data_IF_442058110356
#
_entry.id   IF_442058110356
#
_cell.length_a   1.000
_cell.length_b   1.000
_cell.length_c   1.000
_cell.angle_alpha   90.00
_cell.angle_beta   90.00
_cell.angle_gamma   90.00
#
_symmetry.space_group_name_H-M   'P 1'
#
loop_
_entity.id
_entity.type
_entity.pdbx_description
1 polymer ?
#
# COMPACT_ATOMS: atom_id res chain seq x y z
N UNK A 1 -42.13 8.49 58.95
CA UNK A 1 -41.48 7.05 58.05
C UNK A 1 -41.94 6.96 56.87
N UNK A 2 -42.17 8.20 55.96
CA UNK A 2 -42.41 8.31 54.50
C UNK A 2 -41.50 9.04 53.83
N UNK A 3 -40.40 9.68 54.34
CA UNK A 3 -39.45 10.76 54.03
C UNK A 3 -38.52 10.17 53.75
N UNK A 4 -37.76 9.36 54.18
CA UNK A 4 -36.64 8.14 53.60
C UNK A 4 -36.26 7.17 52.73
N UNK A 5 -37.65 6.89 52.08
CA UNK A 5 -37.21 6.08 50.68
C UNK A 5 -37.71 6.89 49.22
N UNK A 6 -37.78 7.89 49.48
CA UNK A 6 -38.05 8.66 47.63
C UNK A 6 -36.33 9.27 47.83
N UNK A 7 -35.09 9.42 48.19
CA UNK A 7 -33.98 10.01 48.37
C UNK A 7 -33.28 8.44 47.86
N UNK A 8 -33.82 7.20 48.21
CA UNK A 8 -32.41 5.98 47.38
C UNK A 8 -32.67 5.84 46.38
N UNK A 9 -33.85 6.40 45.34
CA UNK A 9 -33.78 5.70 44.45
C UNK A 9 -33.53 7.08 43.58
N UNK A 10 -33.54 8.28 43.33
CA UNK A 10 -32.73 9.21 42.60
C UNK A 10 -31.37 9.15 42.58
N UNK A 11 -30.65 8.36 43.67
CA UNK A 11 -29.16 8.13 43.54
C UNK A 11 -28.48 6.60 42.54
N UNK A 12 -29.83 6.05 42.87
CA UNK A 12 -29.63 4.67 41.66
C UNK A 12 -29.94 5.02 40.14
N UNK A 13 -30.41 6.04 39.92
CA UNK A 13 -30.54 6.70 38.49
C UNK A 13 -29.66 7.68 37.66
N UNK A 14 -28.91 7.99 38.88
CA UNK A 14 -28.01 8.91 38.16
C UNK A 14 -26.44 8.23 38.14
N UNK A 15 -26.94 7.11 38.76
CA UNK A 15 -25.42 6.12 38.23
C UNK A 15 -25.52 5.28 36.90
N UNK A 16 -26.94 5.08 36.18
CA UNK A 16 -26.57 4.70 35.20
C UNK A 16 -26.81 5.51 33.82
N UNK A 17 -26.60 6.60 34.05
CA UNK A 17 -26.36 7.74 33.06
C UNK A 17 -24.66 7.94 33.04
N UNK A 18 -23.56 7.18 33.67
CA UNK A 18 -22.31 7.35 33.34
C UNK A 18 -21.82 6.18 32.11
N UNK A 19 -21.33 7.30 31.10
CA UNK A 19 -20.67 6.49 29.78
C UNK A 19 -21.13 5.75 29.44
N UNK A 20 -21.92 5.50 27.99
CA UNK A 20 -21.52 5.29 27.08
C UNK A 20 -20.54 7.40 25.81
N UNK A 21 -19.68 7.41 26.69
CA UNK A 21 -18.67 7.96 25.62
C UNK A 21 -18.19 7.03 24.57
N UNK A 22 -19.02 7.28 23.78
CA UNK A 22 -18.46 6.86 22.33
C UNK A 22 -16.96 7.33 22.25
N UNK A 23 -16.66 5.94 22.25
CA UNK A 23 -14.68 5.85 22.39
C UNK A 23 -14.28 6.80 21.30
N UNK A 24 -13.43 7.74 21.28
CA UNK A 24 -13.35 9.01 19.89
C UNK A 24 -12.26 7.63 19.51
N UNK A 25 -12.81 7.49 17.77
CA UNK A 25 -11.45 7.01 17.02
C UNK A 25 -10.46 7.34 16.80
N UNK A 26 -9.51 5.98 17.38
CA UNK A 26 -7.89 5.93 17.48
C UNK A 26 -6.99 5.85 15.78
N UNK A 27 -6.73 7.40 15.59
CA UNK A 27 -5.86 7.24 14.62
C UNK A 27 -4.90 6.70 14.86
N UNK A 28 -3.73 6.13 13.68
CA UNK A 28 -2.45 5.98 14.30
C UNK A 28 -1.67 6.75 13.75
N UNK A 29 -1.02 7.34 14.42
CA UNK A 29 0.18 8.16 14.73
C UNK A 29 1.93 8.12 15.26
N UNK A 30 3.02 8.93 15.06
CA UNK A 30 4.00 8.53 14.61
C UNK A 30 4.28 9.39 16.30
N UNK A 31 4.89 8.56 17.10
CA UNK A 31 5.04 9.67 18.17
C UNK A 31 6.80 8.56 18.54
N UNK A 32 7.69 9.20 18.78
CA UNK A 32 9.11 8.85 18.99
C UNK A 32 9.15 8.00 18.21
N UNK A 33 9.21 8.32 16.80
CA UNK A 33 9.64 7.26 15.67
C UNK A 33 8.61 5.78 15.85
N UNK A 34 7.94 6.28 16.59
CA UNK A 34 7.07 4.45 16.29
C UNK A 34 5.63 4.71 16.19
N UNK A 35 5.06 3.84 15.28
CA UNK A 35 3.44 3.61 15.52
C UNK A 35 2.85 3.86 17.10
N UNK A 36 1.93 4.77 17.42
CA UNK A 36 1.22 4.67 17.97
C UNK A 36 -0.31 4.72 17.89
N UNK A 37 -0.99 3.75 18.29
CA UNK A 37 -3.06 3.76 18.43
C UNK A 37 -3.30 2.90 19.32
N UNK A 38 -3.73 3.59 19.95
CA UNK A 38 -4.83 2.44 21.28
C UNK A 38 -5.01 1.05 21.21
N UNK A 39 -5.56 0.60 20.01
CA UNK A 39 -6.32 -0.63 19.20
C UNK A 39 -5.34 -0.89 17.94
N UNK A 40 -4.28 -0.49 18.07
CA UNK A 40 -3.27 -0.47 16.39
C UNK A 40 -2.08 -1.27 17.00
N UNK A 41 -1.15 -2.58 16.19
CA UNK A 41 -0.14 -2.51 16.92
C UNK A 41 1.38 -1.81 16.72
N UNK A 42 2.15 -1.41 17.06
CA UNK A 42 3.43 -0.68 16.23
C UNK A 42 4.41 -1.05 14.94
N UNK A 43 4.27 -2.50 15.16
CA UNK A 43 4.73 -3.08 14.13
C UNK A 43 4.15 -4.54 13.31
N UNK A 44 3.79 -4.51 12.37
CA UNK A 44 2.88 -5.22 11.43
C UNK A 44 3.00 -6.29 10.29
N UNK A 45 2.47 -6.79 9.80
CA UNK A 45 2.83 -7.78 8.61
C UNK A 45 1.44 -7.46 7.97
N UNK A 46 1.82 -7.08 6.98
CA UNK A 46 0.71 -6.14 5.93
C UNK A 46 0.76 -7.42 4.62
N UNK A 47 -0.38 -6.89 3.30
CA UNK A 47 -0.08 -7.43 1.80
C UNK A 47 -0.34 -6.09 1.22
N UNK A 48 0.20 -5.97 -0.34
CA UNK A 48 -0.55 -5.58 -0.86
C UNK A 48 -1.58 -6.15 -1.61
N UNK A 49 -3.03 -5.07 -1.63
CA UNK A 49 -4.03 -5.86 -2.11
C UNK A 49 -4.87 -4.66 -3.16
N UNK A 50 -3.88 -3.90 -3.99
CA UNK A 50 -4.44 -2.69 -5.33
C UNK A 50 -5.30 -3.22 -5.53
N UNK A 51 -6.23 -4.29 -5.96
CA UNK A 51 -7.37 -4.10 -6.64
C UNK A 51 -8.56 -4.79 -6.22
N UNK A 52 -8.52 -4.27 -4.56
CA UNK A 52 -9.52 -4.40 -3.71
C UNK A 52 -10.72 -3.49 -3.56
N UNK A 53 -10.90 -2.36 -3.84
CA UNK A 53 -11.69 -1.22 -4.95
C UNK A 53 -12.52 -1.70 -5.56
N UNK A 54 -12.08 -2.40 -6.55
CA UNK A 54 -12.44 -3.27 -8.04
C UNK A 54 -13.26 -4.28 -7.24
N UNK A 55 -12.28 -5.15 -6.40
CA UNK A 55 -13.50 -6.13 -5.40
C UNK A 55 -14.48 -5.91 -5.22
N UNK A 56 -14.32 -5.10 -4.01
CA UNK A 56 -15.37 -4.64 -3.14
C UNK A 56 -16.86 -3.79 -4.16
N UNK A 57 -16.62 -3.74 -5.64
CA UNK A 57 -17.35 -2.70 -5.82
C UNK A 57 -18.82 -3.99 -6.87
N UNK A 58 -19.86 -3.33 -7.03
CA UNK A 58 -20.95 -3.97 -8.04
C UNK A 58 -20.52 -4.23 -9.59
N UNK A 59 -19.76 -3.59 -9.50
CA UNK A 59 -19.40 -3.56 -11.41
C UNK A 59 -18.93 -4.83 -11.70
N UNK A 60 -17.96 -4.71 -12.83
CA UNK A 60 -16.94 -5.45 -13.76
C UNK A 60 -16.18 -5.77 -12.58
N UNK A 61 -15.52 -7.21 -12.45
CA UNK A 61 -14.48 -7.59 -11.35
C UNK A 61 -14.44 -7.76 -9.97
N UNK A 62 -15.91 -7.14 -9.55
CA UNK A 62 -16.36 -6.73 -8.36
C UNK A 62 -16.85 -8.60 -7.43
N UNK A 63 -16.47 -8.85 -6.35
CA UNK A 63 -17.16 -9.80 -5.67
C UNK A 63 -16.78 -9.57 -4.39
N UNK A 64 -17.97 -9.33 -3.94
CA UNK A 64 -18.32 -9.33 -2.58
C UNK A 64 -17.68 -10.29 -1.65
N UNK A 65 -18.74 -11.31 -2.05
CA UNK A 65 -18.15 -12.48 -1.28
C UNK A 65 -17.12 -13.15 -1.24
N UNK A 66 -16.39 -12.80 -2.59
CA UNK A 66 -14.64 -13.24 -2.44
C UNK A 66 -13.52 -12.03 -1.48
N UNK A 67 -14.24 -10.50 -1.62
CA UNK A 67 -14.02 -9.71 -0.79
C UNK A 67 -13.78 -10.02 0.94
N UNK A 68 -14.77 -10.54 1.18
CA UNK A 68 -15.20 -11.10 2.88
C UNK A 68 -14.39 -12.22 3.37
N UNK A 69 -14.63 -13.24 2.31
CA UNK A 69 -13.32 -14.46 2.62
C UNK A 69 -11.71 -14.12 2.49
N UNK A 70 -11.56 -13.11 1.85
CA UNK A 70 -10.19 -12.75 1.47
C UNK A 70 -9.74 -11.97 2.98
N UNK A 71 -10.91 -11.06 3.69
CA UNK A 71 -10.32 -10.33 4.70
C UNK A 71 -10.21 -11.17 5.77
N UNK A 72 -11.48 -11.64 5.86
CA UNK A 72 -11.49 -13.19 7.36
C UNK A 72 -10.21 -14.11 6.97
N UNK A 73 -9.42 -14.17 6.10
CA UNK A 73 -8.45 -15.30 5.99
C UNK A 73 -7.36 -14.55 6.59
N UNK A 74 -7.23 -13.28 5.64
CA UNK A 74 -6.27 -12.07 6.15
C UNK A 74 -5.98 -12.17 7.90
N UNK A 75 -6.89 -11.14 8.28
CA UNK A 75 -7.05 -11.33 9.65
C UNK A 75 -7.24 -12.68 10.50
N UNK A 76 -7.43 -13.74 9.75
CA UNK A 76 -6.84 -15.16 10.65
C UNK A 76 -5.67 -15.32 10.66
N UNK A 77 -5.09 -14.59 9.66
CA UNK A 77 -3.59 -15.03 9.50
C UNK A 77 -2.79 -13.58 10.45
N UNK A 78 -3.53 -12.93 11.15
CA UNK A 78 -3.13 -11.78 11.86
C UNK A 78 -2.42 -10.93 11.24
N UNK A 79 -2.96 -10.58 9.95
CA UNK A 79 -2.26 -9.32 9.01
C UNK A 79 -3.38 -8.19 9.56
N UNK A 80 -2.86 -7.32 9.89
CA UNK A 80 -3.93 -5.63 10.04
C UNK A 80 -3.74 -4.45 9.04
N UNK A 81 -2.85 -5.11 7.96
CA UNK A 81 -2.50 -3.71 7.41
C UNK A 81 -2.95 -4.05 5.70
N UNK A 82 -3.34 -3.44 4.73
CA UNK A 82 -3.65 -3.20 3.79
C UNK A 82 -3.21 -2.52 2.68
N UNK A 83 -2.22 -2.68 1.69
CA UNK A 83 -2.02 -1.47 0.67
C UNK A 83 -2.96 -1.30 -0.95
N UNK A 84 -3.76 -0.48 -0.46
CA UNK A 84 -4.36 -0.60 -1.74
C UNK A 84 -4.57 1.00 -2.57
N UNK A 85 -4.72 0.64 -4.21
CA UNK A 85 -5.12 1.44 -5.13
C UNK A 85 -5.79 2.55 -5.02
N UNK A 86 -5.67 3.46 -5.24
CA UNK A 86 -6.98 4.63 -5.19
C UNK A 86 -6.33 5.29 -6.09
N UNK A 87 -6.50 4.71 -7.79
CA UNK A 87 -5.81 5.36 -9.15
C UNK A 87 -6.56 4.09 -10.03
N UNK A 88 -5.67 4.19 -11.31
CA UNK A 88 -6.20 3.93 -12.68
C UNK A 88 -6.59 4.76 -13.61
N UNK A 89 -5.79 5.46 -14.45
CA UNK A 89 -6.24 6.76 -15.25
C UNK A 89 -6.03 6.56 -16.20
N UNK A 90 -7.10 6.92 -17.25
CA UNK A 90 -7.31 6.90 -18.88
C UNK A 90 -8.34 5.65 -19.04
N UNK A 91 -8.12 5.75 -20.40
CA UNK A 91 -9.56 4.78 -20.63
C UNK A 91 -9.33 3.28 -20.96
N UNK A 92 -10.52 2.73 -20.00
CA UNK A 92 -10.39 0.96 -20.44
C UNK A 92 -10.17 0.52 -21.76
N UNK A 93 -9.50 -0.93 -21.81
CA UNK A 93 -9.26 -2.05 -22.58
C UNK A 93 -7.94 -1.47 -23.32
N UNK A 94 -6.76 -1.09 -22.30
CA UNK A 94 -5.40 -1.09 -22.57
C UNK A 94 -4.98 -2.28 -21.81
N UNK A 95 -4.58 -3.49 -22.60
CA UNK A 95 -4.01 -4.82 -21.77
C UNK A 95 -3.42 -4.55 -20.83
N UNK A 96 -2.09 -3.72 -20.30
CA UNK A 96 -1.25 -3.87 -19.63
C UNK A 96 -1.76 -2.67 -18.41
N UNK A 97 -3.20 -1.90 -18.26
CA UNK A 97 -3.14 -1.64 -17.23
C UNK A 97 -4.44 -1.90 -16.81
N UNK A 98 -4.33 -1.61 -15.34
CA UNK A 98 -5.62 -1.59 -14.17
C UNK A 98 -6.94 -1.83 -14.75
N UNK A 99 -7.81 -2.50 -15.26
CA UNK A 99 -9.06 -1.82 -15.61
C UNK A 99 -10.25 -2.77 -14.85
N UNK A 100 -11.69 -2.18 -14.53
CA UNK A 100 -11.95 -0.88 -15.20
C UNK A 100 -10.90 0.31 -14.36
N UNK A 101 -10.99 1.38 -14.87
CA UNK A 101 -10.43 2.62 -14.54
C UNK A 101 -11.37 3.19 -14.06
N UNK A 102 -10.35 4.11 -12.98
CA UNK A 102 -11.05 4.91 -11.85
C UNK A 102 -11.40 6.13 -12.13
N UNK A 103 -10.33 7.00 -13.03
CA UNK A 103 -11.05 8.30 -13.53
C UNK A 103 -10.35 8.22 -15.36
N UNK A 104 -11.16 8.21 -15.96
CA UNK A 104 -11.67 7.92 -17.75
C UNK A 104 -10.85 9.24 -18.12
N UNK A 105 -11.31 9.90 -17.68
CA UNK A 105 -11.16 11.62 -18.07
C UNK A 105 -10.96 12.36 -16.60
N UNK A 106 -9.99 13.33 -17.12
CA UNK A 106 -9.64 14.43 -15.94
C UNK A 106 -11.16 15.04 -14.77
N UNK A 107 -11.28 14.31 -13.64
CA UNK A 107 -12.58 14.69 -13.03
C UNK A 107 -13.95 13.53 -13.37
N UNK A 108 -13.75 13.23 -13.89
CA UNK A 108 -14.38 11.94 -14.69
C UNK A 108 -14.34 10.63 -14.25
N UNK A 109 -14.87 10.61 -12.79
CA UNK A 109 -14.81 9.18 -11.90
C UNK A 109 -15.61 7.89 -12.42
N UNK A 110 -15.04 6.58 -12.22
CA UNK A 110 -16.06 5.44 -12.01
C UNK A 110 -16.93 5.20 -10.30
N UNK A 111 -17.61 5.76 -10.26
CA UNK A 111 -18.27 5.83 -9.14
C UNK A 111 -18.85 4.69 -8.47
N UNK A 112 -18.80 3.41 -9.70
CA UNK A 112 -18.76 2.08 -8.71
C UNK A 112 -17.64 1.90 -8.47
N UNK A 113 -16.27 2.23 -9.00
CA UNK A 113 -14.87 1.55 -8.02
C UNK A 113 -14.73 2.03 -7.08
N UNK A 114 -15.52 3.52 -6.27
CA UNK A 114 -15.17 4.37 -5.64
C UNK A 114 -16.64 3.75 -3.99
N UNK A 115 -17.62 3.29 -4.86
CA UNK A 115 -18.67 2.33 -3.78
C UNK A 115 -18.10 1.39 -3.90
N UNK A 116 -17.14 0.48 -4.19
CA UNK A 116 -15.73 -0.60 -3.56
C UNK A 116 -15.46 -0.29 -2.71
N UNK A 117 -14.03 0.73 -2.64
CA UNK A 117 -13.50 1.42 -2.09
C UNK A 117 -14.41 1.40 -0.66
N UNK A 118 -15.20 2.32 -0.84
CA UNK A 118 -16.13 2.52 0.21
C UNK A 118 -16.86 1.57 1.06
N UNK A 119 -16.98 0.78 0.37
CA UNK A 119 -17.35 -0.94 0.69
C UNK A 119 -16.19 -1.70 1.53
N UNK A 120 -15.01 -1.58 1.42
CA UNK A 120 -13.40 -2.41 1.29
C UNK A 120 -13.19 -1.69 2.67
N UNK A 121 -13.36 -0.67 2.70
CA UNK A 121 -12.62 0.39 3.76
C UNK A 121 -13.97 0.00 5.09
N UNK A 122 -15.41 -0.47 5.06
CA UNK A 122 -16.41 -0.45 6.23
C UNK A 122 -15.94 -2.26 6.32
N UNK A 123 -15.61 -2.95 5.39
CA UNK A 123 -15.53 -4.32 6.21
C UNK A 123 -13.49 -4.26 6.64
N UNK A 124 -13.18 -3.79 6.16
CA UNK A 124 -11.51 -3.64 7.40
C UNK A 124 -11.65 -3.02 8.56
N UNK A 125 -12.76 -1.73 9.05
CA UNK A 125 -12.79 -1.41 10.03
C UNK A 125 -13.68 -2.52 10.63
N UNK A 126 -14.55 -3.12 10.46
CA UNK A 126 -15.71 -4.56 11.28
C UNK A 126 -14.23 -5.56 11.55
N UNK A 127 -13.22 -5.97 11.05
CA UNK A 127 -12.20 -6.72 11.08
C UNK A 127 -11.18 -5.75 12.02
N UNK A 128 -10.86 -4.38 12.03
CA UNK A 128 -9.84 -3.92 12.89
C UNK A 128 -8.64 -3.57 11.88
N UNK A 129 -8.84 -3.80 10.86
CA UNK A 129 -7.21 -4.10 9.99
C UNK A 129 -7.71 -2.21 9.18
N UNK A 130 -6.49 -1.89 8.72
CA UNK A 130 -6.00 -0.79 8.43
C UNK A 130 -5.88 -0.62 6.90
N UNK A 131 -5.83 0.60 6.04
CA UNK A 131 -5.75 0.79 4.50
C UNK A 131 -4.46 1.74 4.52
N UNK A 132 -3.88 1.59 3.68
CA UNK A 132 -2.76 2.20 2.94
C UNK A 132 -3.34 2.72 1.67
N UNK A 133 -3.85 3.95 1.35
CA UNK A 133 -4.38 4.81 0.47
C UNK A 133 -3.42 5.00 -0.52
N UNK A 134 -2.57 4.54 -1.84
CA UNK A 134 -2.05 5.48 -2.78
C UNK A 134 -2.68 5.97 -4.19
N UNK A 135 -2.40 6.91 -4.40
CA UNK A 135 -3.28 7.74 -4.88
C UNK A 135 -2.92 7.95 -6.79
N UNK A 136 -1.34 7.54 -6.56
CA UNK A 136 -0.57 7.83 -8.00
C UNK A 136 0.10 6.81 -8.45
N UNK A 137 0.34 6.70 -9.43
CA UNK A 137 1.83 5.67 -10.14
C UNK A 137 2.95 6.47 -10.62
N UNK A 138 3.94 5.83 -10.38
CA UNK A 138 4.54 6.93 -12.14
C UNK A 138 4.62 5.62 -12.96
N UNK A 139 4.43 4.71 -12.62
CA UNK A 139 4.63 3.86 -13.60
C UNK A 139 3.43 3.42 -14.54
N UNK A 140 3.15 2.98 -15.45
CA UNK A 140 2.22 3.12 -16.45
C UNK A 140 1.04 2.10 -16.13
N UNK A 141 1.32 0.78 -15.99
CA UNK A 141 0.22 -0.10 -15.28
C UNK A 141 -0.99 -0.14 -14.70
N UNK A 142 -1.25 1.33 -14.00
CA UNK A 142 -2.09 2.40 -13.41
C UNK A 142 -2.57 3.45 -14.28
N UNK A 143 -2.04 3.68 -15.36
CA UNK A 143 -1.68 5.13 -15.93
C UNK A 143 -1.05 6.09 -15.43
N UNK A 144 -1.18 6.28 -14.64
CA UNK A 144 -0.24 7.33 -13.52
C UNK A 144 0.57 8.58 -14.36
N UNK A 145 1.85 8.93 -14.17
CA UNK A 145 2.21 9.95 -14.90
C UNK A 145 1.81 10.64 -16.29
N UNK A 146 1.70 9.16 -16.70
CA UNK A 146 1.54 9.31 -18.40
C UNK A 146 0.41 9.74 -18.84
N UNK A 147 -0.44 9.61 -18.04
CA UNK A 147 -1.86 9.65 -18.52
C UNK A 147 -2.20 11.54 -18.05
N UNK A 148 -1.64 11.54 -16.42
CA UNK A 148 -1.43 13.27 -16.52
C UNK A 148 -0.73 13.91 -17.74
N UNK A 149 0.39 13.68 -17.83
CA UNK A 149 0.95 13.88 -19.41
C UNK A 149 -0.01 14.41 -20.54
N UNK A 150 -0.53 13.44 -20.71
CA UNK A 150 -1.38 12.96 -22.04
C UNK A 150 -2.70 14.02 -21.99
N UNK A 151 -3.39 14.44 -20.85
CA UNK A 151 -4.34 15.14 -20.43
C UNK A 151 -4.22 17.02 -19.64
N UNK A 152 -2.54 17.23 -19.44
CA UNK A 152 -2.15 17.88 -19.85
C UNK A 152 -1.95 18.59 -21.43
N UNK A 153 -2.17 17.60 -22.38
CA UNK A 153 -1.78 17.95 -24.10
C UNK A 153 -0.05 18.01 -24.31
N UNK A 154 1.12 16.84 -23.14
CA UNK A 154 2.01 17.13 -23.32
C UNK A 154 2.91 15.93 -24.12
N UNK A 155 1.71 15.07 -24.52
CA UNK A 155 2.08 14.10 -25.94
C UNK A 155 0.77 12.74 -25.34
N UNK A 156 1.56 11.95 -26.16
CA UNK A 156 0.48 10.34 -25.85
C UNK A 156 1.21 9.91 -24.51
N UNK A 157 0.67 9.03 -23.58
CA UNK A 157 1.22 8.10 -22.46
C UNK A 157 1.83 6.97 -23.28
N UNK A 158 3.09 6.51 -23.30
CA UNK A 158 3.60 5.55 -23.45
C UNK A 158 3.29 3.91 -22.68
N UNK A 159 3.15 3.26 -23.71
CA UNK A 159 3.28 1.88 -22.96
C UNK A 159 4.42 1.18 -23.16
N UNK A 160 4.99 0.67 -21.75
CA UNK A 160 6.26 0.25 -22.12
C UNK A 160 6.62 -1.31 -23.01
N UNK A 161 5.56 -2.22 -23.13
CA UNK A 161 5.56 -3.24 -23.60
C UNK A 161 5.79 -2.52 -25.60
N UNK A 162 5.21 -1.60 -25.71
CA UNK A 162 5.45 -1.22 -27.00
C UNK A 162 6.96 -0.53 -27.50
N UNK A 163 6.78 0.05 -26.34
CA UNK A 163 7.84 1.87 -26.71
C UNK A 163 9.33 1.17 -26.12
N UNK A 164 9.58 0.12 -25.11
CA UNK A 164 10.43 -0.27 -23.82
C UNK A 164 10.73 0.62 -22.68
N UNK A 165 11.22 0.41 -21.45
CA UNK A 165 11.29 1.18 -20.25
C UNK A 165 11.94 2.37 -20.80
N UNK A 166 12.96 2.10 -21.25
CA UNK A 166 13.80 3.75 -21.67
C UNK A 166 13.03 4.75 -21.97
N UNK A 167 12.28 4.57 -23.23
CA UNK A 167 11.51 5.73 -23.85
C UNK A 167 10.61 5.93 -23.09
N UNK A 168 9.99 5.23 -22.59
CA UNK A 168 8.82 5.76 -20.93
C UNK A 168 8.98 6.43 -20.07
N UNK A 169 10.20 5.91 -19.29
CA UNK A 169 10.93 7.27 -18.17
C UNK A 169 11.27 8.31 -19.00
N UNK A 170 11.90 8.41 -20.01
CA UNK A 170 11.87 9.65 -20.87
C UNK A 170 10.98 10.23 -21.00
N UNK A 171 9.91 9.53 -21.20
CA UNK A 171 8.36 10.62 -21.41
C UNK A 171 8.04 10.78 -19.90
N UNK A 172 7.72 10.43 -19.33
CA UNK A 172 7.44 10.65 -17.67
C UNK A 172 8.10 10.76 -17.04
N UNK A 173 9.76 11.47 -16.96
CA UNK A 173 10.37 12.53 -16.41
C UNK A 173 9.77 13.40 -16.30
N UNK A 174 9.22 14.22 -17.06
CA UNK A 174 8.37 15.40 -17.08
C UNK A 174 6.93 15.87 -16.55
N UNK A 175 6.86 15.19 -15.68
CA UNK A 175 5.58 15.15 -14.94
C UNK A 175 5.34 16.05 -13.55
N UNK A 176 7.12 15.73 -13.09
CA UNK A 176 7.17 16.50 -11.89
C UNK A 176 7.82 18.51 -12.33
N UNK A 177 8.24 18.33 -13.68
CA UNK A 177 7.72 19.83 -14.16
C UNK A 177 7.05 20.41 -14.68
N UNK A 178 5.91 19.67 -14.94
CA UNK A 178 4.63 20.06 -16.13
C UNK A 178 3.66 20.93 -14.87
N UNK A 179 3.33 21.63 -14.72
CA UNK A 179 2.36 22.41 -13.75
C UNK A 179 0.59 22.07 -13.95
N UNK A 180 0.50 21.65 -15.58
CA UNK A 180 -0.51 21.44 -15.84
C UNK A 180 -1.09 19.98 -15.31
N UNK A 181 -0.07 18.83 -15.69
CA UNK A 181 -0.03 17.62 -15.21
C UNK A 181 -0.30 17.52 -13.57
N UNK A 182 0.55 18.43 -12.94
CA UNK A 182 0.54 18.44 -11.23
C UNK A 182 -1.18 18.85 -10.99
N UNK A 183 -1.36 20.14 -11.64
CA UNK A 183 -2.36 20.41 -11.13
C UNK A 183 -3.48 19.56 -11.10
N UNK A 184 -4.28 18.98 -12.35
CA UNK A 184 -4.11 18.02 -12.68
C UNK A 184 -4.61 16.81 -11.43
N UNK A 185 -3.30 16.27 -11.06
CA UNK A 185 -3.46 15.00 -10.41
C UNK A 185 -3.89 15.86 -9.01
N UNK A 186 -3.33 16.86 -8.65
CA UNK A 186 -3.52 17.76 -6.93
C UNK A 186 -5.61 17.55 -6.90
N UNK A 187 -6.01 18.06 -8.03
CA UNK A 187 -7.28 18.10 -8.39
C UNK A 187 -7.90 16.61 -8.02
N UNK A 188 -7.31 15.36 -8.25
CA UNK A 188 -7.83 13.93 -8.05
C UNK A 188 -7.45 14.12 -6.18
N UNK A 189 -6.37 14.23 -5.90
CA UNK A 189 -6.04 14.38 -4.52
C UNK A 189 -6.93 15.10 -3.61
N UNK A 190 -7.68 16.43 -3.93
CA UNK A 190 -8.73 16.68 -3.56
C UNK A 190 -9.69 15.76 -3.18
N UNK A 191 -10.33 15.39 -4.79
CA UNK A 191 -11.64 14.44 -5.13
C UNK A 191 -11.57 13.38 -3.92
N UNK A 192 -10.59 12.74 -3.77
CA UNK A 192 -9.94 11.41 -3.33
C UNK A 192 -10.40 11.66 -1.78
N UNK A 193 -9.36 12.76 -1.33
CA UNK A 193 -9.21 12.92 0.20
C UNK A 193 -10.47 13.31 0.94
N UNK A 194 -11.42 14.04 0.11
CA UNK A 194 -12.42 14.85 0.42
C UNK A 194 -13.83 14.00 0.19
N UNK A 195 -13.60 12.69 0.25
CA UNK A 195 -14.47 11.40 -0.15
C UNK A 195 -15.37 11.44 1.13
N UNK A 196 -16.32 11.39 0.82
CA UNK A 196 -17.34 10.50 2.60
C UNK A 196 -18.01 8.56 2.61
N UNK A 197 -17.68 8.29 2.65
CA UNK A 197 -17.87 7.05 2.42
C UNK A 197 -19.03 6.82 2.78
N UNK A 198 -19.93 6.05 1.30
CA UNK A 198 -21.26 5.90 1.13
C UNK A 198 -22.01 4.90 2.02
N UNK A 199 -20.81 3.93 2.30
CA UNK A 199 -21.96 2.61 3.21
C UNK A 199 -21.64 3.05 5.18
N UNK A 200 -20.91 3.98 5.15
CA UNK A 200 -20.69 4.27 6.74
C UNK A 200 -21.48 5.73 7.18
N UNK A 201 -21.23 6.55 6.05
CA UNK A 201 -21.70 8.05 6.24
C UNK A 201 -20.55 8.58 6.36
N UNK A 202 -19.21 8.44 6.67
CA UNK A 202 -18.13 9.01 7.64
C UNK A 202 -17.68 9.48 6.34
N UNK A 203 -16.83 11.14 6.17
CA UNK A 203 -15.78 11.63 5.83
C UNK A 203 -14.70 10.45 6.04
N UNK A 204 -13.56 10.57 5.24
CA UNK A 204 -12.62 9.86 4.92
C UNK A 204 -11.78 10.38 5.96
N UNK A 205 -11.32 11.58 5.98
CA UNK A 205 -10.71 11.87 7.28
C UNK A 205 -11.05 11.86 8.86
N UNK A 206 -12.33 11.60 8.44
CA UNK A 206 -13.14 10.91 9.95
C UNK A 206 -12.70 8.88 10.01
N UNK A 207 -12.71 8.94 9.24
CA UNK A 207 -12.58 7.14 9.43
C UNK A 207 -11.38 6.28 9.44
N UNK A 208 -10.98 5.78 10.86
CA UNK A 208 -9.75 5.09 11.41
C UNK A 208 -9.54 3.69 11.17
N UNK A 209 -10.25 3.28 10.13
CA UNK A 209 -9.98 2.40 8.73
C UNK A 209 -8.59 2.42 7.61
N UNK A 210 -8.50 4.07 7.36
CA UNK A 210 -7.05 4.41 7.18
C UNK A 210 -6.08 4.95 7.97
N UNK A 211 -5.54 3.95 7.49
CA UNK A 211 -3.66 3.74 7.89
C UNK A 211 -3.14 5.33 7.84
N UNK A 212 -3.16 5.61 6.25
CA UNK A 212 -2.24 6.31 5.63
C UNK A 212 -2.58 6.88 4.26
N UNK A 213 -2.89 8.47 3.87
CA UNK A 213 -2.70 8.24 2.46
C UNK A 213 -0.93 8.42 2.25
N UNK A 214 -0.91 8.20 0.66
CA UNK A 214 0.26 7.34 0.07
C UNK A 214 0.48 8.66 -1.65
N UNK A 215 1.24 9.14 -1.51
CA UNK A 215 1.20 9.77 -2.83
C UNK A 215 1.50 9.40 -4.00
N UNK A 216 1.68 8.49 -3.83
CA UNK A 216 1.84 7.48 -5.17
C UNK A 216 2.44 6.04 -5.16
N UNK A 217 2.42 5.05 -6.07
CA UNK A 217 3.13 3.74 -5.89
C UNK A 217 4.28 4.51 -6.96
N UNK A 218 5.60 3.89 -5.79
CA UNK A 218 7.02 4.35 -6.47
C UNK A 218 7.33 5.20 -7.61
N UNK A 219 6.67 6.94 -6.30
CA UNK A 219 7.29 8.28 -7.30
C UNK A 219 8.81 7.96 -7.52
N UNK A 220 8.98 8.62 -8.57
CA UNK A 220 10.07 8.37 -9.39
C UNK A 220 10.55 10.31 -10.19
N UNK A 221 11.55 10.43 -10.41
CA UNK A 221 11.64 11.89 -10.68
C UNK A 221 12.16 11.45 -12.32
N UNK A 222 13.00 10.03 -12.71
CA UNK A 222 13.67 9.31 -14.02
C UNK A 222 14.82 10.57 -14.16
N UNK A 223 15.46 11.67 -13.54
CA UNK A 223 16.15 12.45 -13.76
C UNK A 223 17.37 12.65 -12.81
N UNK A 224 18.64 12.90 -13.21
CA UNK A 224 19.41 13.04 -12.34
C UNK A 224 20.15 14.68 -11.86
N UNK A 225 19.31 15.69 -13.35
CA UNK A 225 19.72 16.76 -12.52
C UNK A 225 18.80 17.34 -11.84
N UNK A 226 19.40 18.62 -11.51
CA UNK A 226 19.09 19.08 -9.97
C UNK A 226 18.02 19.75 -10.24
N UNK A 227 17.39 19.97 -11.50
CA UNK A 227 15.90 21.23 -11.66
C UNK A 227 15.18 19.83 -11.33
N UNK A 228 15.52 18.72 -12.40
CA UNK A 228 14.16 17.44 -12.18
C UNK A 228 14.55 16.91 -10.63
N UNK A 229 15.42 16.93 -9.91
CA UNK A 229 15.08 16.29 -8.75
C UNK A 229 14.66 17.26 -7.39
N UNK A 230 14.85 19.21 -8.08
CA UNK A 230 14.19 19.80 -6.76
C UNK A 230 12.71 19.83 -7.36
N UNK A 231 12.57 19.79 -8.31
CA UNK A 231 11.06 19.95 -8.45
C UNK A 231 10.21 18.56 -8.54
N UNK A 232 10.93 17.45 -8.55
CA UNK A 232 10.13 16.34 -7.64
C UNK A 232 10.48 16.28 -6.47
N UNK A 233 10.87 17.04 -5.72
CA UNK A 233 11.12 17.25 -3.97
C UNK A 233 10.09 18.11 -3.45
N UNK A 234 9.47 19.13 -4.62
CA UNK A 234 8.79 19.72 -4.29
C UNK A 234 7.14 19.54 -4.83
N UNK A 235 7.25 18.61 -5.43
CA UNK A 235 5.93 17.93 -6.25
C UNK A 235 5.32 17.18 -4.89
N UNK A 236 6.47 16.03 -4.26
CA UNK A 236 5.60 15.30 -3.10
C UNK A 236 5.69 16.29 -2.18
N UNK A 237 6.49 17.57 -1.38
CA UNK A 237 6.06 17.96 -0.30
C UNK A 237 4.75 19.15 -0.08
N UNK A 238 4.35 19.25 -1.59
CA UNK A 238 3.18 19.85 -2.06
C UNK A 238 1.77 18.89 -1.70
N UNK A 239 2.19 18.12 -2.72
CA UNK A 239 1.24 16.90 -2.31
C UNK A 239 1.08 16.72 -0.79
N UNK A 240 1.91 16.68 -0.11
CA UNK A 240 2.05 16.28 1.56
C UNK A 240 0.84 17.01 1.91
N UNK A 241 1.67 18.19 1.45
CA UNK A 241 1.11 19.74 2.56
C UNK A 241 -0.44 19.41 2.16
N UNK A 242 -0.88 19.48 0.78
CA UNK A 242 -2.22 19.48 0.35
C UNK A 242 -3.11 18.45 1.09
N UNK A 243 -2.48 17.27 1.29
CA UNK A 243 -3.28 16.04 1.94
C UNK A 243 -3.29 16.16 3.25
N UNK A 244 -2.81 17.05 4.37
CA UNK A 244 -2.29 17.16 5.14
C UNK A 244 -3.52 18.30 5.22
N UNK A 245 -3.78 19.06 4.68
CA UNK A 245 -4.77 20.69 4.89
C UNK A 245 -5.98 19.89 4.92
N UNK A 246 -6.62 19.00 3.94
CA UNK A 246 -7.99 18.42 3.76
C UNK A 246 -8.16 17.19 4.98
N UNK A 247 -6.98 16.58 5.44
CA UNK A 247 -7.01 15.82 6.27
C UNK A 247 -6.04 15.94 7.31
N UNK A 248 -6.09 16.34 8.33
CA UNK A 248 -5.31 16.66 9.33
C UNK A 248 -5.01 15.45 10.54
N UNK A 249 -5.98 13.92 10.10
CA UNK A 249 -5.92 13.31 11.07
C UNK A 249 -5.09 11.47 10.76
N UNK A 250 -5.24 11.43 9.53
CA UNK A 250 -4.27 10.83 8.83
C UNK A 250 -2.67 10.87 8.75
N UNK A 251 -2.01 9.84 8.92
CA UNK A 251 -0.64 10.05 8.40
C UNK A 251 -0.35 10.19 7.28
N UNK A 252 0.74 10.57 6.52
CA UNK A 252 1.07 10.87 5.13
C UNK A 252 2.50 10.01 4.65
N UNK A 253 2.27 9.12 3.71
CA UNK A 253 3.82 8.59 3.25
C UNK A 253 3.82 8.66 1.57
N UNK A 254 5.21 8.77 0.91
CA UNK A 254 5.63 8.97 -0.30
C UNK A 254 5.28 7.71 -1.00
N UNK A 255 5.67 6.63 -0.81
CA UNK A 255 5.36 5.36 -1.28
C UNK A 255 6.79 5.17 -2.14
N UNK A 256 7.75 5.75 -2.26
CA UNK A 256 8.81 5.67 -2.83
C UNK A 256 9.61 4.12 -2.34
N UNK A 257 10.35 3.71 -3.42
CA UNK A 257 10.93 2.56 -3.69
C UNK A 257 12.70 2.24 -2.75
N UNK A 258 12.59 3.65 -1.91
CA UNK A 258 13.76 3.96 -1.05
C UNK A 258 14.54 4.75 -2.36
N UNK A 259 16.39 4.17 -2.41
CA UNK A 259 17.25 4.55 -2.42
C UNK A 259 16.92 4.79 -4.02
N UNK A 260 17.17 3.64 -4.58
CA UNK A 260 16.33 2.91 -6.11
C UNK A 260 15.33 3.87 -6.60
N UNK A 261 14.44 4.33 -5.65
CA UNK A 261 13.46 5.09 -6.35
C UNK A 261 13.97 6.54 -6.49
N UNK A 262 14.97 7.26 -6.22
CA UNK A 262 15.79 8.02 -6.34
C UNK A 262 17.57 8.05 -7.17
N UNK A 263 17.10 6.78 -8.13
CA UNK A 263 18.20 6.75 -8.79
C UNK A 263 19.43 6.49 -8.34
N UNK A 264 19.30 5.46 -7.51
CA UNK A 264 20.81 5.57 -6.39
C UNK A 264 20.99 6.32 -5.74
N UNK A 265 20.81 7.79 -5.45
CA UNK A 265 20.84 9.06 -4.46
C UNK A 265 20.64 8.88 -3.09
N UNK A 266 21.02 8.35 -2.52
CA UNK A 266 20.08 8.58 -0.85
C UNK A 266 20.34 9.95 -0.18
N UNK A 267 20.64 10.77 -0.72
CA UNK A 267 20.69 11.95 -0.26
C UNK A 267 19.44 12.56 -0.82
N UNK A 268 18.83 12.36 -2.17
CA UNK A 268 17.73 12.65 -2.76
C UNK A 268 16.46 12.18 -2.46
N UNK A 269 16.60 10.81 -1.22
CA UNK A 269 15.95 10.04 -0.59
C UNK A 269 15.65 10.70 0.55
N UNK A 270 17.13 11.41 1.51
CA UNK A 270 16.47 11.67 2.39
C UNK A 270 16.15 13.40 2.25
N UNK A 271 16.16 13.72 1.61
CA UNK A 271 15.62 15.45 1.14
C UNK A 271 14.41 14.91 1.47
N UNK A 272 13.62 14.01 0.36
CA UNK A 272 12.08 14.22 0.33
C UNK A 272 12.01 13.95 1.83
N UNK A 273 12.13 12.67 2.15
CA UNK A 273 11.72 12.11 3.79
C UNK A 273 12.00 13.24 5.02
N UNK A 274 13.01 14.12 4.72
CA UNK A 274 12.84 15.55 5.84
C UNK A 274 11.82 16.42 5.98
N UNK A 275 10.94 16.05 5.09
CA UNK A 275 9.44 16.72 4.75
C UNK A 275 8.69 16.69 6.30
N UNK A 276 8.19 17.54 6.81
CA UNK A 276 7.67 17.69 7.97
C UNK A 276 6.60 16.88 8.11
N UNK A 277 5.24 16.75 7.07
CA UNK A 277 3.99 16.83 6.35
C UNK A 277 4.45 15.30 6.00
N UNK A 278 5.57 14.30 6.13
CA UNK A 278 5.36 12.71 5.20
C UNK A 278 5.86 12.20 7.03
N UNK A 279 4.78 11.45 7.42
CA UNK A 279 5.07 10.79 8.53
C UNK A 279 5.88 9.80 8.87
N UNK A 280 6.19 8.97 7.83
CA UNK A 280 7.19 7.55 8.00
C UNK A 280 7.75 7.51 6.34
N UNK A 281 8.84 7.24 6.53
CA UNK A 281 9.68 6.65 5.20
C UNK A 281 9.36 4.77 4.91
N UNK A 282 9.02 4.83 3.16
CA UNK A 282 9.16 3.90 2.96
C UNK A 282 10.33 3.10 1.81
N UNK A 283 10.53 1.67 1.86
CA UNK A 283 10.96 1.05 1.01
C UNK A 283 10.46 0.12 0.40
N UNK A 284 10.60 -0.58 -0.95
CA UNK A 284 10.67 -1.66 -1.32
C UNK A 284 11.82 -2.08 -2.06
N UNK A 285 11.66 -3.98 -2.16
CA UNK A 285 13.00 -4.74 -2.51
C UNK A 285 12.60 -5.65 -3.06
N UNK A 286 12.97 -5.36 -4.81
CA UNK A 286 12.63 -6.47 -5.66
C UNK A 286 14.08 -7.55 -6.10
N UNK A 287 14.26 -8.27 -5.22
CA UNK A 287 15.77 -9.11 -5.88
C UNK A 287 15.56 -10.02 -6.99
N UNK A 288 14.69 -10.46 -7.50
CA UNK A 288 14.37 -10.31 -9.62
C UNK A 288 14.24 -9.28 -10.25
N UNK A 289 13.82 -8.04 -10.05
CA UNK A 289 13.60 -7.00 -10.69
C UNK A 289 15.08 -5.99 -11.01
N UNK A 290 15.49 -6.21 -9.72
CA UNK A 290 16.94 -5.76 -9.60
C UNK A 290 18.17 -6.60 -9.79
N UNK A 291 17.94 -7.91 -10.32
CA UNK A 291 18.93 -8.71 -10.76
C UNK A 291 19.90 -9.10 -9.97
N UNK A 292 19.43 -9.35 -8.45
CA UNK A 292 20.12 -10.36 -7.85
C UNK A 292 19.67 -11.49 -7.72
N UNK A 293 18.83 -11.53 -8.37
CA UNK A 293 18.41 -13.44 -8.58
C UNK A 293 17.72 -13.31 -10.33
N UNK A 294 17.65 -14.50 -10.93
CA UNK A 294 17.49 -14.82 -11.77
C UNK A 294 16.73 -15.62 -12.02
N UNK A 295 15.88 -15.92 -13.16
CA UNK A 295 14.94 -17.38 -13.27
C UNK A 295 15.92 -19.04 -12.59
N UNK A 296 16.87 -18.61 -13.27
CA UNK A 296 18.09 -20.05 -12.98
C UNK A 296 18.72 -20.05 -11.61
N UNK A 297 18.59 -18.75 -11.27
CA UNK A 297 19.70 -18.46 -9.75
C UNK A 297 18.61 -18.06 -8.53
N UNK A 298 17.32 -18.33 -8.68
CA UNK A 298 16.44 -18.32 -7.56
C UNK A 298 16.90 -18.67 -6.18
N UNK A 299 17.46 -20.13 -6.38
CA UNK A 299 17.64 -20.60 -4.97
C UNK A 299 19.51 -20.46 -4.93
N UNK A 300 20.45 -20.68 -5.77
CA UNK A 300 21.79 -20.59 -5.65
C UNK A 300 22.15 -18.90 -5.68
N UNK A 301 21.25 -17.72 -5.64
CA UNK A 301 21.79 -16.78 -5.23
C UNK A 301 20.62 -16.30 -4.15
N UNK A 302 19.89 -16.60 -3.45
CA UNK A 302 18.83 -16.37 -2.59
C UNK A 302 20.26 -15.88 -1.66
N UNK A 303 21.47 -16.54 -0.88
CA UNK A 303 21.80 -15.80 0.30
C UNK A 303 22.63 -14.30 -0.82
N UNK A 304 22.44 -14.18 -1.46
CA UNK A 304 23.26 -13.04 -2.14
C UNK A 304 21.51 -11.89 -2.17
N UNK A 305 20.87 -12.31 -2.05
CA UNK A 305 19.30 -11.73 -2.51
C UNK A 305 19.31 -11.43 -0.91
N UNK A 306 19.46 -12.18 0.05
CA UNK A 306 18.90 -11.56 1.83
C UNK A 306 20.02 -10.75 2.00
N UNK A 307 21.11 -10.68 1.77
CA UNK A 307 22.26 -10.03 2.53
C UNK A 307 22.38 -8.41 1.84
N UNK A 308 22.07 -8.59 0.43
CA UNK A 308 21.30 -7.18 -0.09
C UNK A 308 20.04 -6.89 0.34
N UNK A 309 19.45 -7.45 0.58
CA UNK A 309 18.22 -7.22 1.57
C UNK A 309 18.38 -6.46 3.24
N UNK A 310 19.32 -7.09 3.47
CA UNK A 310 19.78 -6.77 4.88
C UNK A 310 20.36 -5.55 4.75
N UNK A 311 21.51 -5.08 3.32
CA UNK A 311 21.75 -4.00 3.40
C UNK A 311 21.35 -2.81 3.28
N UNK A 312 20.19 -3.12 2.23
CA UNK A 312 19.07 -1.80 1.77
C UNK A 312 18.45 -1.47 2.93
N UNK A 313 18.14 -2.35 4.09
CA UNK A 313 17.28 -2.41 5.06
C UNK A 313 18.00 -1.55 5.95
N UNK A 314 19.37 -1.70 6.41
CA UNK A 314 19.75 -1.40 7.53
C UNK A 314 20.46 0.68 6.99
N UNK A 315 20.75 0.78 5.54
CA UNK A 315 21.14 1.45 4.71
C UNK A 315 19.95 2.67 5.42
N UNK A 316 18.85 2.81 4.92
CA UNK A 316 17.94 3.40 5.11
C UNK A 316 17.24 3.46 6.86
N UNK A 317 17.64 2.45 7.61
CA UNK A 317 16.78 2.40 9.01
C UNK A 317 17.98 3.46 9.46
N UNK A 318 19.23 3.23 8.96
CA UNK A 318 20.43 4.89 9.42
C UNK A 318 19.66 6.00 9.21
N UNK A 319 19.05 6.58 8.36
CA UNK A 319 18.07 8.02 7.61
C UNK A 319 17.33 8.03 8.92
N UNK A 320 15.99 6.75 9.36
CA UNK A 320 15.06 7.06 9.93
C UNK A 320 15.57 6.84 11.27
N UNK A 321 16.29 6.70 11.63
CA UNK A 321 16.91 6.96 12.93
C UNK A 321 17.22 8.39 13.52
N UNK A 322 17.81 9.08 12.06
CA UNK A 322 18.16 10.46 12.24
C UNK A 322 16.84 11.17 12.25
N UNK A 323 15.95 10.90 11.56
CA UNK A 323 14.38 11.81 11.58
C UNK A 323 14.17 11.13 12.64
N UNK A 324 13.81 10.31 12.90
CA UNK A 324 12.33 9.57 14.15
C UNK A 324 11.62 8.85 13.65
N UNK A 325 11.58 8.36 12.19
CA UNK A 325 10.53 8.31 11.29
C UNK A 325 10.42 7.04 11.55
N UNK A 326 9.32 6.05 11.30
CA UNK A 326 9.06 4.49 11.25
C UNK A 326 9.58 4.36 9.57
N UNK A 327 10.48 2.86 9.74
CA UNK A 327 10.68 2.83 8.69
C UNK A 327 9.55 1.78 7.96
N UNK A 328 8.59 1.86 6.47
CA UNK A 328 8.49 0.24 6.30
C UNK A 328 8.50 0.17 4.75
N UNK A 329 8.63 -1.57 4.71
CA UNK A 329 8.74 -2.02 3.74
C UNK A 329 7.45 -2.42 3.22
N UNK A 330 6.98 -1.71 2.21
CA UNK A 330 5.89 -1.94 1.27
C UNK A 330 5.67 -2.40 0.44
N UNK A 331 7.22 -2.99 -0.46
CA UNK A 331 6.53 -3.80 -1.40
C UNK A 331 8.05 -4.73 -1.64
N UNK A 332 8.03 -6.21 -1.35
CA UNK A 332 8.59 -7.15 -1.70
C UNK A 332 7.99 -8.54 -1.96
N UNK A 333 8.67 -9.33 -3.10
CA UNK A 333 8.04 -10.15 -3.64
C UNK A 333 9.56 -11.22 -4.22
N UNK A 334 9.13 -12.30 -3.98
CA UNK A 334 10.21 -13.65 -4.84
C UNK A 334 9.46 -14.47 -5.83
N UNK A 335 9.66 -14.88 -6.68
CA UNK A 335 9.23 -15.44 -7.71
C UNK A 335 9.00 -17.23 -7.36
N UNK A 336 8.41 -18.00 -7.75
CA UNK A 336 8.17 -19.56 -7.10
C UNK A 336 9.79 -20.25 -7.91
N UNK A 337 9.37 -21.06 -7.45
CA UNK A 337 11.08 -22.42 -7.62
C UNK A 337 10.93 -22.56 -8.71
N UNK A 338 11.80 -22.46 -9.37
CA UNK A 338 11.77 -22.48 -11.15
C UNK A 338 10.98 -21.88 -12.14
N UNK A 339 11.15 -20.84 -11.62
CA UNK A 339 10.61 -19.90 -12.17
C UNK A 339 8.82 -20.23 -12.43
N UNK A 340 8.44 -20.95 -11.98
CA UNK A 340 6.62 -21.22 -12.56
C UNK A 340 6.41 -20.52 -11.55
N UNK A 341 4.98 -19.94 -12.65
CA UNK A 341 3.58 -19.36 -12.28
C UNK A 341 2.48 -20.37 -11.73
N UNK A 342 1.63 -21.31 -12.09
CA UNK A 342 1.27 -21.85 -11.76
C UNK A 342 0.81 -22.05 -10.02
N UNK A 343 -0.28 -22.16 -9.64
CA UNK A 343 -0.57 -22.42 -8.34
C UNK A 343 -0.27 -24.13 -8.07
N UNK A 344 -0.13 -24.28 -6.73
CA UNK A 344 0.13 -25.82 -6.40
C UNK A 344 1.78 -26.09 -6.83
N UNK A 345 2.66 -25.03 -7.46
CA UNK A 345 3.94 -24.90 -7.79
C UNK A 345 4.93 -24.99 -6.44
N UNK A 346 6.07 -25.32 -6.35
CA UNK A 346 6.87 -25.22 -5.15
C UNK A 346 7.42 -23.75 -4.94
N UNK A 347 7.13 -23.43 -3.71
CA UNK A 347 7.38 -21.83 -3.56
C UNK A 347 8.44 -21.95 -2.47
N UNK A 348 9.90 -22.27 -2.25
CA UNK A 348 10.81 -23.00 -1.18
C UNK A 348 11.59 -22.09 -0.95
N UNK A 349 11.98 -21.35 -2.04
CA UNK A 349 13.19 -20.19 -1.99
C UNK A 349 12.41 -18.65 -1.58
N UNK A 350 11.04 -18.99 -1.90
CA UNK A 350 9.72 -17.69 -1.55
C UNK A 350 9.95 -17.76 0.10
N UNK A 351 9.63 -18.63 0.54
CA UNK A 351 9.89 -19.00 1.66
C UNK A 351 10.35 -18.73 2.85
N UNK A 352 11.74 -19.08 1.60
CA UNK A 352 13.17 -18.66 3.02
C UNK A 352 13.23 -17.21 3.24
N UNK A 353 12.88 -16.52 2.02
CA UNK A 353 13.37 -15.23 1.36
C UNK A 353 12.66 -14.76 2.85
N UNK A 354 11.04 -14.86 2.80
CA UNK A 354 10.31 -14.50 3.43
C UNK A 354 10.35 -14.47 5.09
N UNK A 355 10.57 -15.80 5.49
CA UNK A 355 11.24 -15.94 7.03
C UNK A 355 12.07 -15.42 6.81
N UNK A 356 12.68 -14.84 6.72
CA UNK A 356 14.59 -14.25 6.60
C UNK A 356 13.86 -12.32 7.10
N UNK A 357 13.23 -12.31 5.96
CA UNK A 357 12.67 -10.95 5.97
C UNK A 357 11.37 -10.24 7.08
N UNK A 358 10.52 -11.40 7.34
CA UNK A 358 9.95 -11.11 8.70
C UNK A 358 10.48 -11.59 9.55
N UNK A 359 11.55 -12.34 10.12
CA UNK A 359 12.54 -12.17 10.90
C UNK A 359 12.79 -11.12 11.75
N UNK A 360 13.56 -10.01 10.39
CA UNK A 360 13.61 -8.48 10.58
C UNK A 360 12.84 -7.84 11.23
N UNK A 361 11.53 -7.56 11.08
CA UNK A 361 10.78 -7.27 11.97
C UNK A 361 10.05 -7.61 13.17
N UNK A 362 10.38 -8.95 13.46
CA UNK A 362 10.16 -9.44 14.69
C UNK A 362 10.96 -9.12 15.49
N UNK A 363 12.43 -9.12 14.89
CA UNK A 363 13.27 -8.72 16.00
C UNK A 363 13.71 -7.33 16.05
N UNK A 364 13.12 -6.22 14.90
CA UNK A 364 12.50 -5.00 15.17
C UNK A 364 11.64 -4.94 16.62
N UNK A 365 10.11 -5.32 16.39
CA UNK A 365 9.74 -5.38 17.49
C UNK A 365 9.92 -5.85 19.00
N UNK A 366 10.87 -6.77 19.10
CA UNK A 366 11.29 -7.23 20.21
C UNK A 366 12.44 -5.51 20.83
N UNK A 367 12.59 -5.15 19.72
CA UNK A 367 14.19 -3.96 20.20
C UNK A 367 13.06 -2.61 20.26
N UNK A 368 12.02 -2.73 19.84
CA UNK A 368 11.36 -0.99 20.04
C UNK A 368 11.56 -0.27 18.92
N UNK A 369 12.36 -1.20 18.08
CA UNK A 369 12.78 -0.12 17.00
C UNK A 369 12.45 0.40 15.47
N UNK A 370 12.74 0.54 14.80
CA UNK A 370 11.94 1.68 13.90
C UNK A 370 11.89 0.69 12.34
N UNK A 371 11.87 -0.35 12.39
CA UNK A 371 11.42 -0.68 11.17
C UNK A 371 10.35 -1.46 11.68
N UNK A 372 9.20 -0.72 10.90
CA UNK A 372 7.98 -0.69 11.94
C UNK A 372 6.37 -1.78 10.89
N UNK A 373 7.02 -1.59 9.84
CA UNK A 373 5.72 -2.57 8.86
C UNK A 373 6.30 -3.26 7.44
N UNK A 374 5.47 -4.05 7.27
CA UNK A 374 6.01 -4.26 5.71
C UNK A 374 4.56 -5.01 5.50
N UNK A 375 4.69 -5.07 3.88
CA UNK A 375 3.76 -5.26 2.87
C UNK A 375 4.01 -6.45 2.13
N UNK A 376 4.35 -7.82 2.19
CA UNK A 376 4.58 -8.92 0.77
C UNK A 376 3.49 -7.81 -0.44
N UNK A 377 4.27 -8.24 -1.87
CA UNK A 377 4.00 -8.04 -3.07
C UNK A 377 3.83 -9.44 -3.26
N UNK A 378 2.15 -10.05 -4.13
CA UNK A 378 0.83 -9.16 -3.43
C UNK A 378 -0.16 -10.84 -3.05
N UNK A 379 -1.28 -9.91 -2.71
CA UNK A 379 -1.79 -11.53 -2.19
C UNK A 379 -3.15 -11.66 -3.73
N UNK A 380 -2.78 -13.04 -3.62
CA UNK A 380 -3.69 -13.81 -4.99
C UNK A 380 -4.55 -13.97 -3.94
N UNK A 381 -4.81 -15.15 -2.70
CA UNK A 381 -5.71 -15.33 -2.20
C UNK A 381 -6.79 -16.21 -2.68
N UNK A 382 -7.74 -16.06 -2.91
CA UNK A 382 -8.67 -17.17 -3.53
C UNK A 382 -8.99 -17.37 -5.39
N UNK A 383 -8.17 -16.42 -5.47
CA UNK A 383 -8.27 -16.01 -7.29
C UNK A 383 -8.33 -17.09 -7.96
N UNK A 384 -8.77 -17.00 -9.20
CA UNK A 384 -8.72 -18.44 -9.82
C UNK A 384 -7.32 -17.76 -10.66
N UNK A 385 -6.74 -18.90 -11.69
CA UNK A 385 -5.62 -18.93 -12.24
C UNK A 385 -5.63 -19.20 -13.74
N UNK A 386 -5.91 -18.37 -15.00
CA UNK A 386 -5.98 -18.58 -15.97
C UNK A 386 -5.31 -20.07 -16.65
N UNK A 387 -5.75 -21.17 -16.85
CA UNK A 387 -4.63 -22.10 -17.29
C UNK A 387 -4.04 -22.02 -18.90
N UNK A 388 -4.69 -20.66 -19.43
CA UNK A 388 -4.21 -20.38 -21.04
C UNK A 388 -3.47 -19.41 -21.65
N UNK A 389 -3.59 -18.72 -20.34
CA UNK A 389 -2.70 -17.23 -20.47
C UNK A 389 -2.00 -16.69 -18.88
N UNK A 390 -0.71 -16.70 -19.43
CA UNK A 390 0.46 -15.49 -18.42
C UNK A 390 -0.50 -14.58 -18.19
N UNK A 391 -0.65 -13.91 -18.64
CA UNK A 391 -1.33 -12.51 -18.62
C UNK A 391 -2.69 -12.57 -18.43
N UNK A 392 -3.28 -11.30 -17.51
CA UNK A 392 -4.45 -10.96 -17.08
C UNK A 392 -5.32 -10.82 -18.44
N UNK A 393 -6.44 -11.57 -18.23
CA UNK A 393 -7.80 -10.76 -19.44
C UNK A 393 -8.64 -10.62 -18.95
N UNK A 394 -9.70 -9.47 -19.98
CA UNK A 394 -10.83 -9.35 -19.14
C UNK A 394 -11.93 -10.39 -19.11
N UNK A 395 -12.39 -10.44 -17.62
CA UNK A 395 -13.17 -11.54 -17.20
C UNK A 395 -12.11 -12.76 -16.23
N UNK A 396 -10.98 -12.63 -15.93
CA UNK A 396 -10.16 -13.09 -15.31
C UNK A 396 -10.17 -12.72 -14.29
N UNK A 397 -9.97 -13.72 -12.71
CA UNK A 397 -9.77 -13.01 -11.03
C UNK A 397 -8.80 -12.39 -10.79
N UNK A 398 -9.08 -11.07 -10.32
CA UNK A 398 -8.12 -9.94 -9.63
C UNK A 398 -6.69 -10.67 -9.01
N UNK A 399 -5.38 -10.93 -8.91
CA UNK A 399 -4.70 -11.51 -8.07
C UNK A 399 -3.26 -10.18 -7.46
N UNK A 400 -2.46 -10.38 -6.87
CA UNK A 400 -1.51 -9.97 -6.62
C UNK A 400 -0.47 -9.13 -7.61
N UNK A 401 -0.50 -9.81 -8.27
CA UNK A 401 0.21 -9.17 -10.45
C UNK A 401 -0.34 -8.54 -11.04
N UNK A 402 -0.27 -7.62 -11.29
CA UNK A 402 -1.38 -6.63 -12.18
C UNK A 402 -1.23 -6.73 -13.68
N UNK A 403 -1.73 -6.62 -14.28
CA UNK A 403 -2.05 -7.01 -15.84
C UNK A 403 -1.05 -7.24 -17.03
N UNK A 404 0.39 -6.18 -16.39
CA UNK A 404 1.30 -6.12 -16.82
C UNK A 404 2.00 -7.51 -16.76
N UNK A 405 2.08 -8.15 -15.78
CA UNK A 405 3.21 -9.19 -15.07
C UNK A 405 2.47 -10.22 -15.13
N UNK A 406 3.24 -11.16 -14.92
CA UNK A 406 2.55 -12.68 -15.94
C UNK A 406 1.87 -13.13 -14.27
N UNK A 407 1.15 -13.67 -14.28
CA UNK A 407 0.26 -14.14 -13.14
C UNK A 407 0.56 -15.12 -12.52
N UNK A 408 0.63 -15.07 -11.05
CA UNK A 408 1.19 -16.12 -10.64
C UNK A 408 2.46 -15.48 -9.82
N UNK A 409 3.49 -14.66 -10.58
CA UNK A 409 4.97 -14.51 -10.43
C UNK A 409 5.23 -14.26 -9.24
N UNK A 410 4.27 -13.05 -8.38
CA UNK A 410 4.61 -12.88 -7.39
C UNK A 410 3.52 -12.91 -6.25
N UNK A 411 2.65 -13.76 -6.63
CA UNK A 411 0.96 -13.57 -6.02
C UNK A 411 1.32 -14.97 -4.84
N UNK A 412 0.89 -14.27 -3.64
CA UNK A 412 0.69 -15.40 -2.75
C UNK A 412 -0.82 -15.32 -2.54
N UNK A 413 -0.97 -17.25 -3.02
CA UNK A 413 -2.08 -17.66 -3.16
C UNK A 413 -3.10 -18.91 -1.48
N UNK A 414 -3.99 -18.85 -1.19
CA UNK A 414 -4.60 -19.27 -0.04
C UNK A 414 -3.80 -21.02 0.11
N UNK A 415 -3.54 -21.90 -1.43
CA UNK A 415 -3.14 -22.59 -1.51
C UNK A 415 -1.68 -22.76 -1.18
N UNK A 416 -1.15 -21.83 -1.12
CA UNK A 416 0.57 -21.65 -0.81
C UNK A 416 0.68 -21.70 0.86
N UNK A 417 -0.29 -23.04 1.03
CA UNK A 417 -0.04 -23.56 2.59
C UNK A 417 1.13 -23.37 3.00
N UNK A 418 2.76 -23.66 2.77
CA UNK A 418 4.12 -23.11 3.54
C UNK A 418 4.03 -21.59 3.96
N UNK A 419 3.91 -20.85 2.41
CA UNK A 419 3.97 -19.37 2.48
C UNK A 419 3.02 -18.98 3.68
N UNK A 420 1.74 -19.42 3.79
CA UNK A 420 0.96 -19.14 4.98
C UNK A 420 1.18 -19.32 6.03
N UNK A 421 1.77 -20.12 6.61
CA UNK A 421 2.49 -21.04 7.63
C UNK A 421 3.86 -20.07 7.90
N UNK A 422 4.45 -19.60 7.20
CA UNK A 422 5.41 -18.33 7.42
C UNK A 422 4.53 -17.02 7.76
N UNK A 423 3.83 -16.94 7.26
CA UNK A 423 3.35 -15.72 7.35
C UNK A 423 2.41 -15.48 8.72
N UNK A 424 1.66 -16.81 9.12
CA UNK A 424 1.34 -16.71 10.64
C UNK A 424 2.34 -16.73 11.58
N UNK A 425 3.30 -17.83 11.54
CA UNK A 425 4.19 -17.71 12.49
C UNK A 425 5.14 -16.31 12.76
N UNK A 426 5.28 -15.47 11.86
CA UNK A 426 5.57 -13.95 11.64
C UNK A 426 4.91 -12.81 12.41
N UNK A 427 3.66 -12.97 11.79
CA UNK A 427 2.69 -12.15 12.89
C UNK A 427 2.00 -12.62 14.08
N UNK A 428 2.36 -14.16 14.66
CA UNK A 428 1.88 -14.76 15.60
C UNK A 428 3.16 -14.28 16.85
N UNK A 429 4.48 -14.36 16.12
CA UNK A 429 5.84 -13.55 17.14
C UNK A 429 5.64 -11.97 17.78
N UNK A 430 5.12 -11.40 16.60
CA UNK A 430 5.22 -9.97 16.66
C UNK A 430 3.63 -9.97 17.63
N UNK A 431 2.85 -10.35 17.71
CA UNK A 431 1.99 -10.18 18.43
C UNK A 431 2.22 -10.75 20.24
N UNK A 432 3.10 -11.84 20.23
CA UNK A 432 3.39 -12.56 21.46
C UNK A 432 4.47 -11.22 22.27
N UNK A 433 5.10 -10.65 21.61
CA UNK A 433 6.36 -9.26 21.86
C UNK A 433 5.37 -8.24 22.17
N UNK A 434 4.38 -7.95 21.42
CA UNK A 434 3.75 -6.53 21.81
C UNK A 434 2.76 -6.45 23.10
N UNK A 435 2.32 -7.83 23.71
CA UNK A 435 1.50 -8.41 24.38
C UNK A 435 2.00 -8.27 26.10
N UNK A 436 4.22 -7.96 25.97
CA UNK A 436 4.76 -7.77 27.02
C UNK A 436 4.80 -6.42 27.69
#
# INVERSE_FOLDING_TARGET
>A
MKITRIISILTLAAALLCSCQAQKPSFVRVEDGMFVCEDYPSHYVGTNFWYGAILGSEGVGGDRARLEAELDTLKALGMTNLRVLVGGDGPDGIPTRVSPTLQKEPGVYNDTIFRGLDYLLAEMAERNMKAVLYINNSWEWSGGYGMYLEWAGAGKALIPAEVGYQPFMESVSRFVTNEKAKELFYDHVRHVVSRTNTVTGKPYKDDPAIFSWQIGNEPRCFREDSEGQDAFVDFLWTTAALIKSLDPNHMVSSGSEGKWGCEGDMALYERIHSCPDIDYMNIHIWPYNWSWVRENTLKTNLPLAIANTDKYIDEHLALAQTYGKPLVMEEFGFPRDDFQFAQGTPVTARDEYYRHVFGRIVESAKEGGLFAGLNFWGWGGFAGQSETDLYWQPGDDYCGDPAQEQQGLNSVYVSDSSTMKVIRDATDAITEVLKK
#
